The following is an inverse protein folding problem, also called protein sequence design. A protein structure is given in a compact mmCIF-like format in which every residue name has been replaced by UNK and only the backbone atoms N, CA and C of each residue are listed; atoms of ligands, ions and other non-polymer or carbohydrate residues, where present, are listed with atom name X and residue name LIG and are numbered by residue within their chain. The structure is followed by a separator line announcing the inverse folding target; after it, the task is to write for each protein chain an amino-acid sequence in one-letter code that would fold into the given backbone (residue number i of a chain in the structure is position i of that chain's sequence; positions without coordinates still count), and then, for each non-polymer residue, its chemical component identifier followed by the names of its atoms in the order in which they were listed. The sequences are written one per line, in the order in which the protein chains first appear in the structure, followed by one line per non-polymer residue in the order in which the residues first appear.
data_IF_728162045397
#
_entry.id   IF_728162045397
#
_cell.length_a   1.000
_cell.length_b   1.000
_cell.length_c   1.000
_cell.angle_alpha   90.00
_cell.angle_beta   90.00
_cell.angle_gamma   90.00
#
_symmetry.space_group_name_H-M   'P 1'
#
loop_
_entity.id
_entity.type
_entity.pdbx_description
1 polymer ?
#
# COMPACT_ATOMS: atom_id res chain seq x y z
N UNK A 1 -30.59 45.18 -79.41
CA UNK A 1 -31.59 44.73 -77.78
C UNK A 1 -30.84 43.51 -77.71
N UNK A 2 -29.63 44.12 -76.69
CA UNK A 2 -28.68 43.23 -75.78
C UNK A 2 -28.98 42.77 -74.49
N UNK A 3 -29.52 42.09 -74.01
CA UNK A 3 -29.71 41.58 -72.34
C UNK A 3 -29.07 41.10 -72.00
N UNK A 4 -28.16 41.63 -71.01
CA UNK A 4 -26.82 41.28 -70.24
C UNK A 4 -26.95 40.51 -68.97
N UNK A 5 -26.65 38.90 -69.18
CA UNK A 5 -27.45 38.47 -67.54
C UNK A 5 -25.84 38.28 -66.87
N UNK A 6 -25.78 38.77 -65.74
CA UNK A 6 -24.73 38.89 -64.62
C UNK A 6 -25.28 37.76 -63.73
N UNK A 7 -24.63 36.55 -63.61
CA UNK A 7 -24.70 35.71 -62.56
C UNK A 7 -23.65 35.91 -62.02
N UNK A 8 -24.56 36.44 -60.41
CA UNK A 8 -23.28 36.83 -59.30
C UNK A 8 -23.55 35.29 -58.24
N UNK A 9 -21.75 34.70 -58.47
CA UNK A 9 -21.63 33.87 -57.85
C UNK A 9 -21.36 33.72 -56.26
N UNK A 10 -21.93 33.11 -55.52
CA UNK A 10 -21.64 33.44 -53.92
C UNK A 10 -20.62 32.24 -53.64
N UNK A 11 -19.68 32.39 -53.00
CA UNK A 11 -18.70 31.82 -52.14
C UNK A 11 -18.99 31.60 -50.99
N UNK A 12 -19.76 30.62 -50.77
CA UNK A 12 -20.18 29.42 -49.28
C UNK A 12 -19.23 29.46 -48.16
N UNK A 13 -18.46 30.46 -47.85
CA UNK A 13 -17.06 29.33 -46.84
C UNK A 13 -17.96 28.97 -45.43
N UNK A 14 -17.65 27.75 -45.50
CA UNK A 14 -17.63 26.31 -44.64
C UNK A 14 -16.84 26.67 -43.37
N UNK A 15 -17.27 27.69 -42.48
CA UNK A 15 -16.21 26.80 -41.08
C UNK A 15 -16.31 26.63 -40.70
N UNK A 16 -14.95 25.62 -40.44
CA UNK A 16 -15.00 23.96 -40.15
C UNK A 16 -14.71 24.82 -38.35
N UNK A 17 -15.76 24.54 -37.46
CA UNK A 17 -15.13 24.78 -36.08
C UNK A 17 -14.73 23.03 -35.84
N UNK A 18 -13.66 23.33 -35.67
CA UNK A 18 -12.94 22.54 -34.81
C UNK A 18 -12.40 22.16 -33.33
N UNK A 19 -13.55 21.53 -32.77
CA UNK A 19 -13.93 21.54 -31.24
C UNK A 19 -12.70 20.88 -30.83
N UNK A 20 -12.02 21.48 -30.31
CA UNK A 20 -10.42 21.13 -29.66
C UNK A 20 -11.76 20.77 -28.11
N UNK A 21 -11.07 19.11 -27.99
CA UNK A 21 -11.42 17.83 -27.07
C UNK A 21 -10.34 18.91 -25.72
N UNK A 22 -10.81 18.59 -24.74
CA UNK A 22 -9.80 18.88 -23.81
C UNK A 22 -8.84 17.50 -23.28
N UNK A 23 -7.77 17.87 -23.56
CA UNK A 23 -6.42 16.73 -23.49
C UNK A 23 -7.02 16.73 -21.74
N UNK A 24 -7.32 15.44 -21.51
CA UNK A 24 -8.18 14.95 -20.11
C UNK A 24 -6.40 15.14 -19.40
N UNK A 25 -6.72 16.21 -18.16
CA UNK A 25 -5.38 16.40 -17.31
C UNK A 25 -5.00 15.18 -17.23
N UNK A 26 -3.91 14.73 -17.19
CA UNK A 26 -2.77 13.46 -16.55
C UNK A 26 -2.74 13.34 -15.69
N UNK A 27 -3.47 12.42 -14.88
CA UNK A 27 -3.54 12.05 -13.37
C UNK A 27 -1.97 12.27 -12.74
N UNK A 28 -1.90 13.13 -11.95
CA UNK A 28 -0.42 13.17 -11.39
C UNK A 28 -0.52 11.89 -10.32
N UNK A 29 0.30 10.81 -10.71
CA UNK A 29 0.31 9.55 -9.64
C UNK A 29 1.28 9.56 -8.91
N UNK A 30 1.09 9.82 -7.43
CA UNK A 30 2.30 9.33 -6.34
C UNK A 30 3.34 8.53 -6.51
N UNK A 31 4.13 9.35 -6.23
CA UNK A 31 5.54 8.06 -6.03
C UNK A 31 5.81 7.16 -5.23
N UNK A 32 5.51 5.84 -4.93
CA UNK A 32 5.54 5.13 -3.87
C UNK A 32 6.42 3.75 -4.15
N UNK A 33 6.89 4.25 -2.05
CA UNK A 33 7.74 2.99 -1.68
C UNK A 33 7.29 2.70 -1.04
N UNK A 34 6.81 1.07 -1.01
CA UNK A 34 5.72 -0.01 -0.06
C UNK A 34 6.52 -0.86 0.35
N UNK A 35 6.85 -0.81 1.59
CA UNK A 35 7.48 -1.55 3.13
C UNK A 35 6.59 -2.58 3.18
N UNK A 36 7.13 -3.92 3.44
CA UNK A 36 5.74 -4.91 3.43
C UNK A 36 6.25 -6.22 4.01
N UNK A 37 5.90 -7.03 4.57
CA UNK A 37 5.64 -8.33 5.11
C UNK A 37 5.39 -9.83 4.26
N UNK A 38 5.33 -9.49 3.43
CA UNK A 38 4.37 -10.31 2.17
C UNK A 38 4.90 -12.01 2.44
N UNK A 39 4.24 -12.98 2.49
CA UNK A 39 4.21 -14.00 2.55
C UNK A 39 3.72 -14.83 3.85
N UNK A 40 3.40 -14.26 5.03
CA UNK A 40 2.42 -14.73 6.56
C UNK A 40 1.43 -14.40 6.65
N UNK A 41 0.67 -13.21 6.96
CA UNK A 41 -0.77 -12.72 6.35
C UNK A 41 -0.74 -12.96 4.89
N UNK A 42 -2.34 -12.98 4.47
CA UNK A 42 -2.41 -12.88 3.27
C UNK A 42 -2.92 -11.49 2.76
N UNK A 43 -3.07 -10.53 3.50
CA UNK A 43 -3.36 -9.32 2.85
C UNK A 43 -2.11 -8.58 2.29
N UNK A 44 -1.32 -8.53 2.97
CA UNK A 44 -0.01 -8.02 1.63
C UNK A 44 -0.01 -8.66 0.29
N UNK A 45 -0.28 -9.62 -0.11
CA UNK A 45 0.08 -10.03 -1.29
C UNK A 45 -0.72 -9.38 -1.98
N UNK A 46 -2.00 -9.31 -1.26
CA UNK A 46 -3.64 -8.75 -2.21
C UNK A 46 -3.06 -7.15 -2.12
N UNK A 47 -2.52 -6.07 -0.63
CA UNK A 47 -1.66 -5.04 -0.44
C UNK A 47 -1.29 -4.89 -1.88
N UNK A 48 0.27 -5.52 -1.87
CA UNK A 48 0.81 -5.33 -3.37
C UNK A 48 0.08 -5.59 -4.98
N UNK A 49 -0.67 -6.37 -4.59
CA UNK A 49 -1.74 -6.06 -6.19
C UNK A 49 -2.46 -5.00 -6.53
N UNK A 50 -3.02 -4.83 -5.01
CA UNK A 50 -3.97 -3.35 -4.78
C UNK A 50 -3.38 -2.10 -5.61
N UNK A 51 -1.70 -2.05 -4.75
CA UNK A 51 -0.79 -0.90 -5.47
C UNK A 51 -0.50 -1.15 -6.62
N UNK A 52 -0.52 -1.96 -7.36
CA UNK A 52 -0.36 -2.70 -9.05
C UNK A 52 -0.80 -2.31 -9.35
N UNK A 53 -2.53 -2.14 -9.77
CA UNK A 53 -3.51 -2.02 -10.24
C UNK A 53 -4.06 -0.38 -9.94
N UNK A 54 -3.41 0.16 -8.68
CA UNK A 54 -3.91 1.41 -8.79
C UNK A 54 -3.27 2.66 -9.80
N UNK A 55 -3.98 3.17 -10.77
CA UNK A 55 -4.02 4.52 -11.22
C UNK A 55 -3.32 5.93 -10.74
N UNK A 56 -3.59 6.00 -9.43
CA UNK A 56 -2.26 7.22 -8.27
C UNK A 56 -1.52 6.85 -8.19
N UNK A 57 -0.67 5.58 -8.37
CA UNK A 57 0.33 5.48 -7.76
C UNK A 57 1.55 5.26 -8.68
N UNK A 58 2.50 5.69 -8.85
CA UNK A 58 3.45 4.85 -9.22
C UNK A 58 4.57 4.29 -8.73
N UNK A 59 5.00 3.39 -8.89
CA UNK A 59 5.35 2.17 -7.92
C UNK A 59 6.65 2.61 -7.87
N UNK A 60 7.44 3.22 -6.95
CA UNK A 60 9.22 3.31 -7.19
C UNK A 60 10.02 1.83 -6.52
N UNK A 61 9.52 0.85 -5.69
CA UNK A 61 9.95 -0.22 -5.44
C UNK A 61 9.43 -1.05 -4.08
N UNK A 62 9.41 -1.70 -4.01
CA UNK A 62 9.29 -2.57 -2.79
C UNK A 62 10.07 -2.66 -1.94
N UNK A 63 9.79 -3.36 -0.69
CA UNK A 63 10.93 -3.15 0.51
C UNK A 63 10.38 -4.53 1.42
N UNK A 64 11.15 -5.38 1.43
CA UNK A 64 10.57 -6.79 2.29
C UNK A 64 11.24 -6.29 3.76
N UNK A 65 10.34 -7.03 4.63
CA UNK A 65 11.01 -6.70 6.32
C UNK A 65 10.72 -8.26 6.92
N UNK A 66 11.16 -8.28 8.11
CA UNK A 66 10.80 -9.00 9.06
C UNK A 66 10.93 -10.28 8.47
N UNK A 67 11.50 -11.41 10.10
CA UNK A 67 11.77 -12.93 9.54
C UNK A 67 12.70 -13.18 8.49
N UNK A 68 11.76 -13.91 7.85
CA UNK A 68 12.86 -14.81 6.03
C UNK A 68 12.29 -13.40 5.14
N UNK A 69 13.19 -12.71 5.54
CA UNK A 69 13.58 -11.46 3.64
C UNK A 69 13.50 -11.87 2.88
N UNK A 70 14.57 -13.09 2.48
CA UNK A 70 15.10 -13.61 0.97
C UNK A 70 13.69 -14.22 0.38
N UNK A 71 13.01 -15.49 1.19
CA UNK A 71 11.90 -15.36 0.65
C UNK A 71 10.43 -15.00 0.34
N UNK A 72 10.56 -13.66 1.13
CA UNK A 72 9.86 -12.68 1.34
C UNK A 72 10.12 -11.77 -0.34
N UNK A 73 11.41 -11.76 -0.38
CA UNK A 73 11.84 -11.36 -2.09
C UNK A 73 11.29 -11.47 -3.04
N UNK A 74 11.21 -12.78 -2.36
CA UNK A 74 11.48 -13.88 -4.03
C UNK A 74 9.52 -14.04 -4.69
N UNK A 75 8.77 -14.31 -3.15
CA UNK A 75 7.43 -13.67 -3.45
C UNK A 75 7.03 -12.77 -4.16
N UNK A 76 7.53 -11.61 -3.54
CA UNK A 76 7.49 -9.96 -4.04
C UNK A 76 7.62 -9.99 -5.38
N UNK A 77 9.07 -10.44 -5.74
CA UNK A 77 9.37 -10.71 -7.54
C UNK A 77 8.48 -11.71 -8.34
N UNK A 78 8.23 -12.75 -7.44
CA UNK A 78 7.04 -13.88 -8.25
C UNK A 78 5.69 -13.03 -8.76
N UNK A 79 5.10 -12.57 -7.76
CA UNK A 79 4.12 -11.89 -8.12
C UNK A 79 4.52 -10.31 -9.43
N UNK A 80 5.37 -9.35 -9.13
CA UNK A 80 5.69 -8.73 -10.18
C UNK A 80 5.48 -9.29 -11.38
N UNK A 81 6.53 -10.15 -11.64
CA UNK A 81 7.06 -10.88 -12.78
C UNK A 81 5.52 -11.12 -13.21
N UNK A 82 4.83 -12.29 -12.77
CA UNK A 82 3.70 -12.59 -13.17
C UNK A 82 2.25 -11.71 -13.99
N UNK A 83 2.93 -9.94 -13.26
CA UNK A 83 2.13 -9.12 -13.82
C UNK A 83 2.30 -8.37 -14.75
N UNK A 84 3.91 -8.44 -15.15
CA UNK A 84 4.80 -8.04 -16.12
C UNK A 84 5.26 -6.63 -15.80
N UNK A 85 5.53 -6.34 -14.09
CA UNK A 85 5.72 -5.88 -13.85
C UNK A 85 7.87 -5.59 -13.02
N UNK A 86 8.58 -6.15 -14.03
CA UNK A 86 9.56 -6.33 -13.47
C UNK A 86 10.09 -4.94 -13.70
N UNK A 87 9.79 -4.14 -13.42
CA UNK A 87 10.07 -2.30 -14.05
C UNK A 87 10.29 -2.09 -12.57
N UNK A 88 9.68 -2.70 -11.47
CA UNK A 88 9.42 -2.06 -9.90
C UNK A 88 10.51 -3.07 -9.17
N UNK A 89 11.69 -2.33 -8.74
CA UNK A 89 12.61 -3.42 -8.31
C UNK A 89 12.40 -3.81 -6.30
N UNK A 90 12.36 -5.12 -6.06
CA UNK A 90 12.54 -5.46 -5.09
C UNK A 90 14.08 -5.01 -4.30
N UNK A 91 13.81 -4.69 -2.77
CA UNK A 91 15.28 -4.61 -1.71
C UNK A 91 14.72 -5.99 -0.61
N UNK A 92 15.57 -6.28 -0.14
CA UNK A 92 15.80 -6.85 0.71
C UNK A 92 15.99 -6.23 2.36
N UNK A 93 15.50 -6.21 3.30
CA UNK A 93 15.51 -5.78 4.28
C UNK A 93 16.33 -6.90 5.82
N UNK A 94 16.81 -6.49 6.52
CA UNK A 94 17.55 -7.26 7.38
C UNK A 94 16.52 -8.77 7.92
N UNK A 95 17.23 -9.50 7.92
CA UNK A 95 16.45 -10.59 8.59
C UNK A 95 16.37 -10.50 9.84
N UNK A 96 15.81 -11.00 10.69
CA UNK A 96 15.21 -11.39 11.99
C UNK A 96 15.11 -12.66 12.51
N UNK A 97 14.83 -12.75 13.65
CA UNK A 97 14.80 -14.02 14.48
C UNK A 97 13.54 -14.42 14.18
N UNK A 98 13.56 -15.81 13.78
CA UNK A 98 11.97 -16.23 13.07
C UNK A 98 10.98 -16.24 14.42
N UNK A 99 9.74 -15.76 13.91
CA UNK A 99 8.79 -15.76 14.75
C UNK A 99 8.22 -17.12 15.19
N UNK A 100 7.81 -17.60 16.27
CA UNK A 100 7.48 -18.63 16.73
C UNK A 100 6.91 -20.12 15.72
N UNK A 101 7.32 -21.54 16.29
CA UNK A 101 7.60 -22.58 15.35
C UNK A 101 6.29 -22.60 14.61
N UNK A 102 4.71 -22.36 15.27
CA UNK A 102 3.45 -21.80 14.51
C UNK A 102 3.14 -21.28 13.77
N UNK A 103 3.98 -20.42 12.74
CA UNK A 103 3.47 -19.16 12.11
C UNK A 103 3.98 -20.05 10.60
N UNK A 104 3.02 -20.15 9.86
CA UNK A 104 2.58 -21.09 8.94
C UNK A 104 3.24 -20.20 7.47
N UNK A 105 4.17 -20.12 6.94
CA UNK A 105 4.72 -19.75 5.51
C UNK A 105 4.54 -20.20 4.56
N UNK A 106 3.09 -20.95 3.90
CA UNK A 106 3.07 -21.42 3.00
C UNK A 106 3.04 -20.81 1.30
N UNK A 107 2.85 -19.51 1.91
CA UNK A 107 2.98 -18.65 0.83
C UNK A 107 4.20 -18.70 0.10
N UNK A 108 5.20 -19.01 0.79
CA UNK A 108 6.96 -19.07 0.19
C UNK A 108 6.71 -20.08 -0.93
N UNK A 109 6.48 -21.18 -0.77
CA UNK A 109 6.26 -23.03 -1.46
C UNK A 109 5.69 -21.91 -2.87
N UNK A 110 5.09 -21.15 -2.87
CA UNK A 110 4.22 -20.52 -4.57
C UNK A 110 5.55 -19.98 -5.21
N UNK A 111 6.79 -19.50 -4.23
CA UNK A 111 7.40 -18.61 -5.19
C UNK A 111 9.13 -19.50 -4.94
N UNK A 112 8.95 -20.68 -4.63
CA UNK A 112 10.14 -22.41 -4.74
C UNK A 112 10.79 -22.10 -6.18
N UNK A 113 11.68 -22.24 -5.70
CA UNK A 113 12.65 -22.55 -7.40
C UNK A 113 12.32 -21.51 -8.33
N UNK A 114 11.89 -19.79 -7.90
CA UNK A 114 11.75 -18.76 -8.97
C UNK A 114 12.40 -17.97 -9.27
N UNK A 115 13.14 -17.77 -10.53
CA UNK A 115 14.15 -17.44 -10.62
C UNK A 115 14.34 -16.17 -11.71
N UNK A 116 13.09 -16.48 -12.22
CA UNK A 116 12.99 -15.22 -13.47
C UNK A 116 12.91 -13.87 -13.07
N UNK A 117 12.60 -13.27 -11.81
CA UNK A 117 13.27 -12.07 -11.66
C UNK A 117 13.97 -11.78 -10.31
N UNK A 118 14.73 -11.29 -9.56
CA UNK A 118 15.42 -11.48 -8.63
C UNK A 118 15.23 -9.86 -7.95
N UNK A 119 15.42 -9.93 -6.39
CA UNK A 119 15.53 -8.48 -5.68
C UNK A 119 16.84 -8.29 -6.38
N UNK A 120 16.81 -6.47 -5.84
CA UNK A 120 18.07 -6.02 -6.04
C UNK A 120 19.56 -6.31 -5.04
N UNK A 121 20.36 -5.59 -5.35
CA UNK A 121 21.38 -6.03 -4.59
C UNK A 121 21.87 -5.27 -3.66
N UNK A 122 20.97 -3.88 -3.75
CA UNK A 122 21.08 -3.01 -2.75
C UNK A 122 20.36 -3.38 -1.17
N UNK A 123 20.78 -3.31 -0.47
CA UNK A 123 19.84 -3.51 0.73
C UNK A 123 18.70 -2.37 0.92
N UNK A 124 17.61 -2.97 1.53
CA UNK A 124 16.10 -2.61 1.79
C UNK A 124 16.10 -0.56 2.85
N UNK A 125 17.07 -0.60 3.57
CA UNK A 125 17.34 0.86 4.32
C UNK A 125 18.04 1.96 2.86
N UNK A 126 19.60 1.66 2.30
CA UNK A 126 19.94 1.95 1.41
C UNK A 126 18.61 3.01 -0.31
N UNK A 127 18.29 1.59 -0.26
CA UNK A 127 17.24 1.78 -1.75
C UNK A 127 16.02 2.47 -1.24
N UNK A 128 16.05 2.58 -0.08
CA UNK A 128 14.29 3.86 0.75
C UNK A 128 15.76 4.88 0.58
N UNK A 129 16.34 5.74 1.18
CA UNK A 129 17.00 6.55 1.80
C UNK A 129 17.60 7.26 0.34
N UNK A 130 18.15 6.14 -0.90
CA UNK A 130 18.77 6.93 -2.31
C UNK A 130 17.55 6.95 -2.77
N UNK A 131 16.23 6.25 -2.65
CA UNK A 131 15.04 6.55 -3.63
C UNK A 131 14.59 8.09 -3.07
N UNK A 132 14.21 8.04 -1.55
CA UNK A 132 14.23 9.21 -0.87
C UNK A 132 14.66 10.71 -1.39
N UNK A 133 15.99 10.35 -1.31
CA UNK A 133 17.42 11.58 -1.63
C UNK A 133 16.96 12.47 -3.33
N UNK A 134 16.54 11.09 -4.12
CA UNK A 134 16.63 11.51 -5.35
C UNK A 134 15.52 12.01 -5.70
N UNK A 135 14.25 11.99 -5.04
CA UNK A 135 13.02 12.88 -4.68
C UNK A 135 12.60 13.66 -4.09
N UNK A 136 13.10 14.00 -3.42
CA UNK A 136 12.80 15.46 -1.68
C UNK A 136 11.22 15.70 -2.48
N UNK A 137 10.66 15.72 -0.96
CA UNK A 137 9.21 15.83 -1.10
C UNK A 137 7.94 15.85 -1.49
N UNK A 138 8.36 14.48 -2.44
CA UNK A 138 7.66 13.39 -3.82
C UNK A 138 6.99 12.61 -3.17
N UNK A 139 7.91 11.68 -2.48
CA UNK A 139 7.93 10.17 -2.25
C UNK A 139 6.87 10.22 -0.82
N UNK A 140 5.52 9.06 -1.14
CA UNK A 140 4.95 8.95 -0.44
C UNK A 140 5.57 7.48 0.10
N UNK A 141 5.78 7.16 1.51
CA UNK A 141 6.46 5.65 2.06
C UNK A 141 5.32 5.28 2.73
N UNK A 142 5.00 3.83 2.05
CA UNK A 142 3.85 3.39 2.42
C UNK A 142 4.11 1.88 3.33
N UNK A 143 4.28 1.58 4.87
CA UNK A 143 4.69 0.33 5.63
C UNK A 143 3.63 -0.52 5.72
N UNK A 144 3.33 -1.61 5.78
CA UNK A 144 2.00 -2.41 6.08
C UNK A 144 2.68 -3.78 6.93
N UNK A 145 4.21 -3.75 6.74
CA UNK A 145 4.55 -4.86 8.00
C UNK A 145 5.08 -4.27 8.87
N UNK A 146 5.86 -5.22 9.69
CA UNK A 146 7.00 -4.96 11.09
C UNK A 146 8.03 -3.09 10.49
N UNK A 147 8.52 -2.59 11.17
CA UNK A 147 8.59 -1.58 11.24
C UNK A 147 10.37 -1.49 11.33
N UNK A 148 10.98 -2.24 11.08
CA UNK A 148 12.68 -2.63 10.99
C UNK A 148 12.95 -1.83 10.15
N UNK A 149 12.60 -1.59 8.85
CA UNK A 149 12.92 -0.90 7.59
C UNK A 149 13.28 0.44 7.95
N UNK A 150 11.64 0.67 8.61
CA UNK A 150 11.20 2.18 8.60
C UNK A 150 12.12 2.76 9.85
N UNK A 151 12.44 2.00 10.65
CA UNK A 151 12.90 2.55 11.87
C UNK A 151 14.69 2.61 11.73
N UNK A 152 15.06 1.66 11.44
CA UNK A 152 16.63 1.64 10.73
C UNK A 152 16.74 3.08 9.57
N UNK A 153 15.65 3.30 9.05
CA UNK A 153 16.05 4.42 8.02
C UNK A 153 15.99 5.60 8.78
N UNK A 154 15.09 6.09 9.45
CA UNK A 154 15.23 7.15 10.51
C UNK A 154 16.57 7.22 11.09
N UNK A 155 17.10 5.82 11.74
CA UNK A 155 17.88 6.22 12.63
C UNK A 155 19.40 6.26 11.62
N UNK A 156 19.62 5.65 10.73
CA UNK A 156 20.99 5.76 9.85
C UNK A 156 20.86 6.87 9.20
N UNK A 157 19.66 6.88 8.30
CA UNK A 157 19.23 8.17 7.52
C UNK A 157 18.27 9.07 7.93
N UNK A 158 19.03 10.08 9.04
CA UNK A 158 17.66 10.96 9.43
C UNK A 158 17.33 12.32 8.67
N UNK A 159 18.53 12.37 7.82
CA UNK A 159 18.40 13.42 6.91
C UNK A 159 17.15 12.63 5.81
N UNK A 160 16.67 12.08 5.69
CA UNK A 160 16.00 11.27 4.75
C UNK A 160 14.08 12.03 5.00
N UNK A 161 14.10 12.22 6.69
CA UNK A 161 12.94 12.02 7.22
C UNK A 161 12.23 13.53 6.93
N UNK A 162 12.94 14.36 6.40
CA UNK A 162 12.71 16.03 6.08
C UNK A 162 12.00 15.88 4.53
N UNK A 163 12.98 14.89 4.04
CA UNK A 163 12.37 14.83 2.47
C UNK A 163 11.37 14.23 1.76
N UNK A 164 10.92 12.71 2.98
CA UNK A 164 9.71 12.39 2.25
C UNK A 164 7.97 13.30 2.53
N UNK A 165 7.64 13.00 1.36
CA UNK A 165 6.19 13.82 1.24
C UNK A 165 5.41 13.47 2.09
N UNK A 166 5.09 12.22 3.03
CA UNK A 166 4.50 11.38 3.96
C UNK A 166 4.39 10.37 4.30
N UNK A 167 4.48 9.68 5.56
CA UNK A 167 4.42 8.36 5.58
C UNK A 167 2.88 7.95 5.98
N UNK A 168 2.92 6.57 5.41
CA UNK A 168 1.28 5.98 5.80
C UNK A 168 1.76 4.74 6.48
N UNK A 169 1.21 4.45 7.49
CA UNK A 169 1.23 2.71 8.16
C UNK A 169 0.10 2.35 8.62
N UNK A 170 0.05 0.79 8.25
CA UNK A 170 -0.71 0.13 8.74
C UNK A 170 -0.21 -0.17 10.20
N UNK A 171 -0.23 0.12 10.99
CA UNK A 171 0.19 0.65 12.57
C UNK A 171 -0.87 0.50 13.58
N UNK A 172 -0.34 -0.58 14.47
CA UNK A 172 -1.10 0.59 16.17
C UNK A 172 -2.73 0.12 16.55
N UNK A 173 -2.49 0.02 17.77
CA UNK A 173 -4.23 0.25 18.14
C UNK A 173 -3.88 1.09 19.60
N UNK A 174 -5.25 1.47 19.26
CA UNK A 174 -5.55 2.63 20.21
C UNK A 174 -6.79 2.22 21.42
N UNK A 175 -7.40 2.00 21.11
CA UNK A 175 -8.71 1.53 21.67
C UNK A 175 -9.65 0.04 21.21
N UNK A 176 -10.60 0.12 21.57
CA UNK A 176 -10.91 -1.37 20.66
C UNK A 176 -11.78 -1.34 19.41
N UNK A 177 -11.44 -2.81 19.20
CA UNK A 177 -10.99 -3.21 17.78
C UNK A 177 -12.44 -4.24 17.38
N UNK A 178 -12.46 -5.13 16.32
CA UNK A 178 -13.89 -5.88 15.91
C UNK A 178 -13.00 -7.26 16.74
N UNK A 179 -11.60 -7.36 17.40
CA UNK A 179 -11.46 -8.45 18.55
C UNK A 179 -10.87 -8.44 19.44
N UNK A 180 -10.68 -7.43 20.30
CA UNK A 180 -10.74 -6.91 21.13
C UNK A 180 -11.56 -5.42 21.98
N UNK A 181 -11.73 -5.46 23.51
CA UNK A 181 -12.77 -4.67 24.18
C UNK A 181 -12.10 -3.48 24.17
N UNK A 182 -10.56 -3.40 24.15
CA UNK A 182 -9.00 -2.52 24.18
C UNK A 182 -8.31 -2.67 23.62
N UNK A 183 -7.49 -1.44 23.42
CA UNK A 183 -6.17 -1.37 22.98
C UNK A 183 -5.31 -2.39 22.88
N UNK A 184 -4.82 -3.65 21.80
CA UNK A 184 -3.55 -4.13 21.95
C UNK A 184 -2.17 -4.02 21.37
N UNK A 185 -0.98 -4.49 21.84
CA UNK A 185 0.18 -4.05 21.06
C UNK A 185 0.08 -4.94 20.17
N UNK A 186 0.32 -4.02 18.84
CA UNK A 186 -0.57 -4.43 17.71
C UNK A 186 1.12 -4.71 16.70
N UNK A 187 0.68 -6.31 16.06
CA UNK A 187 2.04 -6.43 15.31
C UNK A 187 2.92 -6.43 14.82
N UNK A 188 2.55 -5.09 13.86
CA UNK A 188 3.85 -5.13 13.63
C UNK A 188 4.89 -3.36 14.02
N UNK A 189 4.09 -3.11 15.31
CA UNK A 189 4.49 -2.42 16.27
C UNK A 189 5.27 -3.24 17.25
N UNK A 190 4.59 -4.77 17.83
CA UNK A 190 5.16 -5.23 18.84
C UNK A 190 6.62 -5.92 18.38
N UNK A 191 6.57 -6.45 16.63
CA UNK A 191 8.15 -7.17 16.66
C UNK A 191 8.57 -5.97 16.24
N UNK A 192 8.61 -4.67 16.13
CA UNK A 192 9.94 -4.44 16.30
C UNK A 192 9.44 -2.49 16.96
N UNK A 193 9.22 -2.74 18.33
CA UNK A 193 9.75 -2.01 19.15
C UNK A 193 10.38 -1.17 19.34
N UNK A 194 11.46 -1.16 19.51
CA UNK A 194 12.35 0.19 19.44
C UNK A 194 12.29 0.98 17.75
N UNK A 195 12.34 0.23 16.61
CA UNK A 195 11.93 0.69 15.45
C UNK A 195 10.80 1.89 15.44
N UNK A 196 9.72 0.80 16.18
CA UNK A 196 8.38 1.83 15.87
C UNK A 196 8.64 3.05 16.51
N UNK A 197 9.06 2.68 18.01
CA UNK A 197 9.25 4.57 18.75
C UNK A 197 10.18 5.39 17.91
N UNK A 198 11.50 5.08 17.26
CA UNK A 198 12.06 5.64 16.23
C UNK A 198 11.17 6.55 15.15
N UNK A 199 10.26 5.33 14.75
CA UNK A 199 9.31 5.83 13.52
C UNK A 199 8.49 6.92 13.78
N UNK A 200 7.66 6.44 15.46
CA UNK A 200 6.08 7.38 15.78
C UNK A 200 7.19 8.83 16.25
N UNK A 201 8.13 8.82 16.52
CA UNK A 201 9.04 10.20 17.52
C UNK A 201 9.64 10.76 16.06
N UNK A 202 9.97 10.27 14.81
CA UNK A 202 10.27 11.28 13.91
C UNK A 202 9.77 11.78 13.51
N UNK A 203 10.21 13.33 12.73
CA UNK A 203 9.79 14.87 12.64
C UNK A 203 9.49 14.41 10.90
N UNK A 204 8.15 13.85 10.33
CA UNK A 204 7.70 13.74 9.37
C UNK A 204 6.25 13.47 9.02
N UNK A 205 5.52 14.08 8.05
CA UNK A 205 3.95 13.81 8.06
C UNK A 205 3.41 12.61 8.42
N UNK A 206 3.40 11.93 9.31
CA UNK A 206 2.77 10.82 9.49
C UNK A 206 0.96 10.25 9.92
N UNK A 207 0.86 9.53 9.21
CA UNK A 207 -0.28 8.90 9.01
C UNK A 207 -0.45 7.17 9.65
N UNK A 208 -1.51 7.03 10.18
CA UNK A 208 -1.22 5.50 10.28
C UNK A 208 -2.78 4.99 10.25
N UNK A 209 -3.04 3.66 9.47
CA UNK A 209 -4.53 3.19 10.14
C UNK A 209 -4.52 1.68 11.09
N UNK A 210 -4.99 1.95 12.32
CA UNK A 210 -4.90 1.22 13.35
C UNK A 210 -5.88 0.18 12.99
N UNK A 211 -5.80 -1.06 13.80
CA UNK A 211 -6.64 -2.13 13.87
C UNK A 211 -8.07 -1.75 14.58
N UNK A 212 -8.14 -0.33 15.10
CA UNK A 212 -9.54 -0.04 15.31
C UNK A 212 -10.34 0.42 13.92
N UNK A 213 -9.73 0.18 13.22
CA UNK A 213 -10.25 0.57 11.64
C UNK A 213 -10.34 -0.28 10.80
N UNK A 214 -8.82 -1.12 10.55
CA UNK A 214 -8.53 -2.19 9.88
C UNK A 214 -9.53 -3.65 10.22
N UNK A 215 -10.05 -3.80 11.55
CA UNK A 215 -10.40 -5.21 11.78
C UNK A 215 -11.84 -5.17 11.35
N UNK A 216 -12.50 -4.30 11.00
CA UNK A 216 -13.60 -4.35 10.66
C UNK A 216 -13.99 -4.09 9.15
N UNK A 217 -12.85 -4.41 8.51
CA UNK A 217 -13.27 -4.17 6.66
C UNK A 217 -12.18 -5.90 6.64
N UNK A 218 -13.56 -6.56 6.02
CA UNK A 218 -13.22 -8.09 5.19
C UNK A 218 -13.71 -8.17 4.23
N UNK A 219 -12.54 -8.99 3.11
CA UNK A 219 -13.30 -9.66 2.09
C UNK A 219 -14.27 -10.54 2.17
N UNK A 220 -15.35 -10.61 2.11
CA UNK A 220 -16.32 -11.61 2.75
C UNK A 220 -16.43 -12.63 0.96
N UNK A 221 -16.96 -13.95 1.30
CA UNK A 221 -17.02 -14.76 -0.33
C UNK A 221 -18.24 -13.89 -1.60
N UNK A 222 -18.77 -12.73 -1.29
CA UNK A 222 -19.51 -12.43 -2.20
C UNK A 222 -18.41 -12.04 -3.09
N UNK A 223 -17.92 -10.52 -2.30
CA UNK A 223 -17.04 -9.73 -3.05
C UNK A 223 -15.91 -11.15 -3.60
N UNK A 224 -15.68 -11.86 -3.15
CA UNK A 224 -14.05 -12.74 -3.72
C UNK A 224 -14.54 -13.61 -4.92
N UNK A 225 -15.84 -14.14 -4.78
CA UNK A 225 -16.81 -14.42 -6.12
C UNK A 225 -16.92 -13.30 -7.13
N UNK A 226 -16.64 -11.99 -6.75
CA UNK A 226 -16.97 -10.97 -7.79
C UNK A 226 -15.46 -10.92 -8.41
N UNK A 227 -14.40 -10.84 -7.56
CA UNK A 227 -12.80 -10.65 -8.16
C UNK A 227 -12.61 -12.13 -9.38
N UNK A 228 -13.69 -13.65 -8.79
CA UNK A 228 -13.12 -14.75 -9.27
C UNK A 228 -13.51 -14.65 -11.02
N UNK A 229 -14.62 -13.99 -10.98
CA UNK A 229 -15.64 -14.09 -12.27
C UNK A 229 -14.78 -12.75 -13.22
N UNK A 230 -14.47 -12.04 -12.65
CA UNK A 230 -13.25 -11.12 -13.25
C UNK A 230 -12.31 -11.65 -13.93
N UNK A 231 -11.55 -12.80 -13.35
CA UNK A 231 -10.50 -13.42 -13.91
C UNK A 231 -9.28 -12.98 -14.33
N UNK A 232 -9.13 -12.03 -14.25
CA UNK A 232 -7.97 -11.53 -14.12
C UNK A 232 -6.52 -12.25 -14.02
N UNK A 233 -5.28 -12.11 -14.35
CA UNK A 233 -4.03 -12.60 -14.33
C UNK A 233 -3.42 -12.23 -12.82
N UNK A 234 -4.20 -10.98 -12.13
CA UNK A 234 -3.59 -10.60 -10.50
C UNK A 234 -4.51 -11.63 -9.91
N UNK A 235 -5.99 -11.61 -9.87
CA UNK A 235 -7.05 -11.93 -8.97
C UNK A 235 -6.36 -13.41 -9.32
N UNK A 236 -5.78 -14.00 -10.55
CA UNK A 236 -5.64 -15.72 -10.46
C UNK A 236 -4.37 -15.81 -9.42
N UNK A 237 -3.61 -15.16 -9.21
CA UNK A 237 -2.02 -15.13 -8.51
C UNK A 237 -2.85 -15.22 -7.21
N UNK A 238 -3.55 -13.99 -6.92
CA UNK A 238 -3.54 -14.07 -5.23
C UNK A 238 -4.89 -14.91 -5.12
N UNK A 239 -5.49 -15.20 -5.85
CA UNK A 239 -6.44 -16.73 -5.34
C UNK A 239 -5.40 -18.23 -5.10
N UNK A 240 -4.50 -18.02 -5.30
CA UNK A 240 -3.45 -19.29 -5.53
C UNK A 240 -2.61 -19.16 -3.94
N UNK A 241 -2.00 -17.81 -3.68
CA UNK A 241 -2.00 -17.22 -2.37
C UNK A 241 -2.74 -17.81 -1.47
N UNK A 242 -3.92 -16.99 -1.31
CA UNK A 242 -4.83 -17.28 -0.46
C UNK A 242 -5.11 -18.59 -0.19
N UNK A 243 -5.23 -19.52 -1.32
CA UNK A 243 -5.71 -20.72 -0.92
C UNK A 243 -4.19 -21.53 -0.22
N UNK A 244 -2.64 -21.07 -0.67
CA UNK A 244 -1.97 -21.45 0.38
C UNK A 244 -2.24 -21.16 1.55
N UNK A 245 -2.39 -20.06 2.42
CA UNK A 245 -2.73 -19.29 3.60
C UNK A 245 -3.56 -19.71 4.25
N UNK A 246 -4.87 -20.61 3.56
CA UNK A 246 -6.10 -20.48 4.35
C UNK A 246 -6.18 -22.13 4.87
N UNK A 247 -6.18 -22.55 6.33
CA UNK A 247 -6.05 -24.35 6.22
C UNK A 247 -7.41 -24.38 6.03
N UNK A 248 -8.69 -23.54 5.63
CA UNK A 248 -9.89 -24.25 5.69
C UNK A 248 -10.61 -23.09 4.55
N UNK A 249 -11.41 -24.23 4.38
CA UNK A 249 -12.74 -23.36 3.22
C UNK A 249 -13.58 -22.63 4.54
N UNK A 250 -13.61 -21.31 4.02
CA UNK A 250 -14.12 -20.14 4.46
C UNK A 250 -13.29 -18.79 5.90
N UNK A 251 -12.27 -19.55 5.50
CA UNK A 251 -10.94 -18.34 5.98
C UNK A 251 -11.59 -17.05 5.38
N UNK A 252 -11.79 -16.08 6.13
CA UNK A 252 -11.79 -14.35 5.79
C UNK A 252 -10.51 -13.83 6.05
N UNK A 253 -10.02 -13.19 4.75
CA UNK A 253 -8.89 -12.05 4.78
C UNK A 253 -9.80 -10.65 5.67
N UNK A 254 -8.84 -9.89 6.51
CA UNK A 254 -9.10 -8.64 6.76
C UNK A 254 -8.76 -8.01 6.14
N UNK A 255 -8.91 -6.69 5.41
CA UNK A 255 -7.51 -5.95 4.92
C UNK A 255 -7.45 -4.84 5.32
N UNK A 256 -6.08 -5.13 6.08
CA UNK A 256 -5.52 -4.04 7.13
C UNK A 256 -4.54 -3.20 5.80
N UNK A 257 -3.84 -3.84 5.39
CA UNK A 257 -3.08 -3.14 4.53
C UNK A 257 -3.44 -2.45 3.12
N UNK A 258 -4.45 -2.96 2.97
CA UNK A 258 -5.51 -2.06 1.58
C UNK A 258 -5.95 -0.63 2.29
N UNK A 259 -6.63 -0.93 3.40
CA UNK A 259 -6.73 0.40 4.44
C UNK A 259 -5.71 1.38 4.38
N UNK A 260 -4.30 0.79 4.74
CA UNK A 260 -3.84 2.31 4.59
C UNK A 260 -3.27 2.57 3.01
N UNK A 261 -3.01 1.70 1.96
CA UNK A 261 -2.97 1.80 0.93
C UNK A 261 -3.77 3.18 0.34
N UNK A 262 -5.23 2.57 0.18
CA UNK A 262 -6.61 3.52 0.18
C UNK A 262 -6.35 4.62 0.65
N UNK A 263 -6.03 5.09 1.82
CA UNK A 263 -5.47 6.71 2.65
C UNK A 263 -4.14 6.92 1.89
N UNK A 264 -3.58 6.14 1.49
CA UNK A 264 -2.53 7.21 0.94
C UNK A 264 -2.70 7.19 -0.61
N UNK A 265 -3.74 7.00 -1.68
CA UNK A 265 -4.47 7.14 -2.62
C UNK A 265 -5.63 8.23 -2.55
N UNK A 266 -6.38 7.90 -1.45
CA UNK A 266 -7.62 9.02 -1.40
C UNK A 266 -7.81 9.23 0.33
N UNK A 267 -6.80 10.59 0.69
CA UNK A 267 -6.51 10.73 2.21
C UNK A 267 -8.04 11.16 2.10
N UNK A 268 -7.99 10.34 3.64
CA UNK A 268 -9.46 10.39 4.42
C UNK A 268 -10.61 10.06 3.77
N UNK A 269 -10.74 9.62 2.66
CA UNK A 269 -11.93 9.20 1.76
C UNK A 269 -12.65 8.48 2.62
N UNK A 270 -12.05 6.90 2.84
CA UNK A 270 -12.57 6.00 3.02
C UNK A 270 -12.91 5.79 4.99
N UNK A 271 -12.48 6.95 5.26
CA UNK A 271 -12.80 6.80 6.81
C UNK A 271 -13.66 7.61 7.37
N UNK A 272 -14.80 7.94 8.31
CA UNK A 272 -15.46 8.88 9.09
C UNK A 272 -14.94 9.92 9.62
N UNK A 273 -13.04 10.01 9.88
CA UNK A 273 -12.43 11.19 10.72
C UNK A 273 -10.50 10.37 10.26
N UNK A 274 -10.09 11.37 10.60
CA UNK A 274 -8.31 11.12 10.67
C UNK A 274 -8.54 12.33 10.74
N UNK A 275 -7.69 12.27 12.15
CA UNK A 275 -7.51 13.94 13.39
C UNK A 275 -6.09 13.42 13.64
N UNK A 276 -5.47 13.84 14.09
CA UNK A 276 -4.11 14.69 14.60
C UNK A 276 -4.35 14.38 16.29
N UNK A 277 -3.47 12.79 16.60
CA UNK A 277 -3.51 12.30 18.21
C UNK A 277 -1.80 12.20 18.13
N UNK A 278 -1.79 12.80 19.79
CA UNK A 278 -0.44 13.13 20.37
C UNK A 278 -0.46 11.49 20.56
N UNK A 279 0.80 10.82 20.01
CA UNK A 279 0.95 8.93 20.16
C UNK A 279 2.80 9.10 20.52
N UNK A 280 2.42 7.51 21.42
CA UNK A 280 4.05 7.42 21.81
C UNK A 280 3.78 5.63 21.28
N UNK A 281 4.51 4.97 21.45
CA UNK A 281 4.69 3.51 21.09
C UNK A 281 6.03 3.08 22.96
N UNK A 282 4.97 2.36 23.54
CA UNK A 282 5.30 2.36 25.04
C UNK A 282 6.52 0.88 24.75
N UNK A 283 6.98 0.20 26.13
CA UNK A 283 8.24 -0.70 26.16
C UNK A 283 7.51 -1.97 25.65
N UNK A 284 6.04 -2.55 25.88
CA UNK A 284 5.37 -3.61 25.74
C UNK A 284 4.81 -3.18 24.26
N UNK A 285 5.11 -2.19 23.57
CA UNK A 285 4.57 -2.49 22.16
C UNK A 285 3.46 -1.77 21.82
N UNK A 286 2.81 -1.27 22.94
CA UNK A 286 1.08 -0.62 22.80
C UNK A 286 1.43 0.93 22.33
N UNK A 287 0.54 0.99 21.17
CA UNK A 287 0.11 2.32 20.92
C UNK A 287 -0.47 3.39 21.84
N UNK A 288 0.33 4.51 22.18
CA UNK A 288 -0.41 5.07 23.83
C UNK A 288 -0.70 6.58 23.24
N UNK A 289 -2.06 7.00 23.79
CA UNK A 289 -2.49 8.26 23.78
C UNK A 289 -0.93 9.06 24.72
N UNK A 290 -0.30 9.78 24.67
CA UNK A 290 0.02 10.95 25.13
C UNK A 290 0.59 12.04 25.08
N UNK A 291 -0.26 13.20 25.79
CA UNK A 291 -0.31 14.25 25.53
C UNK A 291 0.99 14.75 26.34
N UNK A 292 1.52 14.47 26.86
CA UNK A 292 3.16 14.95 27.39
C UNK A 292 4.32 14.71 26.32
N UNK A 293 4.21 13.51 25.79
CA UNK A 293 5.74 13.29 25.32
C UNK A 293 5.03 12.84 23.68
N UNK A 294 3.59 12.03 22.98
CA UNK A 294 3.31 12.19 21.89
C UNK A 294 3.55 13.15 20.90
N UNK A 295 3.78 12.73 19.67
CA UNK A 295 3.71 13.10 18.80
C UNK A 295 2.67 13.43 17.68
N UNK A 296 1.98 14.47 17.29
CA UNK A 296 0.85 14.19 16.76
C UNK A 296 1.05 13.47 15.59
N UNK A 297 0.59 12.55 15.24
CA UNK A 297 0.09 11.70 13.88
C UNK A 297 -1.17 11.31 13.99
N UNK A 298 -1.62 11.86 12.23
CA UNK A 298 -2.82 11.58 11.71
C UNK A 298 -3.31 9.80 12.02
N UNK A 299 -4.68 10.08 12.73
CA UNK A 299 -4.91 8.72 13.10
C UNK A 299 -6.15 8.56 12.53
N UNK A 300 -6.60 7.63 11.08
CA UNK A 300 -7.71 7.40 10.28
C UNK A 300 -8.54 6.30 10.94
N UNK A 301 -10.10 6.37 11.26
CA UNK A 301 -10.88 5.65 12.16
C UNK A 301 -11.91 5.84 11.81
N UNK A 302 -13.12 5.09 11.98
CA UNK A 302 -14.09 4.63 11.60
C UNK A 302 -14.33 4.36 9.81
N UNK A 303 -14.27 3.36 9.64
CA UNK A 303 -13.72 2.89 8.57
C UNK A 303 -15.05 3.00 7.34
N UNK A 304 -15.48 3.41 5.95
CA UNK A 304 -16.63 3.44 5.11
C UNK A 304 -16.77 1.67 4.47
N UNK A 305 -16.68 0.75 5.06
CA UNK A 305 -16.46 -0.26 4.46
C UNK A 305 -17.20 -0.60 2.99
N UNK A 306 -18.36 -0.12 2.97
CA UNK A 306 -18.84 -0.52 1.87
C UNK A 306 -18.72 0.71 0.25
N UNK A 307 -18.07 1.76 0.76
CA UNK A 307 -17.69 2.71 0.24
C UNK A 307 -15.83 2.48 -0.91
N UNK A 308 -15.19 1.84 0.41
CA UNK A 308 -13.73 1.23 0.12
C UNK A 308 -13.79 -0.17 -0.76
N UNK A 309 -14.90 -1.13 -0.45
CA UNK A 309 -15.41 -2.14 -1.24
C UNK A 309 -15.54 -2.00 -2.35
N UNK A 310 -16.77 -1.32 -2.91
CA UNK A 310 -17.03 -0.66 -3.99
C UNK A 310 -15.42 -0.22 -4.76
N UNK A 311 -14.52 0.66 -4.59
CA UNK A 311 -13.83 1.13 -5.10
C UNK A 311 -12.38 -0.29 -5.09
N UNK A 312 -12.20 -0.66 -4.34
CA UNK A 312 -11.02 -2.19 -3.90
C UNK A 312 -11.62 -3.20 -4.75
N UNK A 313 -13.03 -3.50 -5.19
CA UNK A 313 -12.75 -4.43 -6.03
C UNK A 313 -12.80 -4.21 -7.49
N UNK A 314 -13.64 -2.98 -8.00
CA UNK A 314 -14.03 -2.27 -9.42
C UNK A 314 -12.23 -2.03 -9.73
N UNK A 315 -11.62 -1.79 -8.97
CA UNK A 315 -10.06 -1.34 -9.42
C UNK A 315 -9.40 -2.44 -9.69
N UNK A 316 -9.69 -3.69 -8.51
CA UNK A 316 -8.66 -5.34 -9.00
C UNK A 316 -9.53 -5.87 -10.01
N UNK A 317 -10.73 -5.82 -10.57
CA UNK A 317 -11.57 -6.36 -11.64
C UNK A 317 -10.88 -5.82 -12.71
N UNK A 318 -10.44 -4.86 -12.81
CA UNK A 318 -9.99 -4.19 -13.95
C UNK A 318 -9.02 -5.12 -14.77
N UNK A 319 -9.07 -4.72 -16.26
CA UNK A 319 -8.30 -5.86 -16.99
C UNK A 319 -7.03 -5.50 -17.70
#
# INVERSE_FOLDING_TARGET
MGVSNSATTALALVLMLTTAVPAAARQVRAKVLLDTDIGTDIDDAWALGYALKSPYFELFGVTVTDADTPHRASLACKLLHRLGRTDVPVAVGRQTEAIPPDRIDYQFTWAEDFQAYKPIAKPAVEFLADTIRRNPGQVTLIAVGPLQNIGDLVRQHPDVVRLVKRVVLMSGSIGPNAWSSAAVAEWNVKLAIPEAQAVYAADWPLTIVPLDSTTYVRLEDKERETLRKAGTPLVIALEALLRLWADSPGSRMTLHDQMALAEAQHPGRFFGRCDPMPLSVDAEGYTRVDKAKGRNVTVCLEPKRDEFMSHYLAQLAEK
#
